data_IF_828446043763
#
_entry.id   IF_828446043763
#
_cell.length_a   1.000
_cell.length_b   1.000
_cell.length_c   1.000
_cell.angle_alpha   90.00
_cell.angle_beta   90.00
_cell.angle_gamma   90.00
#
_symmetry.space_group_name_H-M   'P 1'
#
loop_
_entity.id
_entity.type
_entity.pdbx_description
1 polymer ?
2 non-polymer ?
3 non-polymer ?
4 non-polymer ?
5 water ?
#
# COMPACT_ATOMS: atom_id res chain seq x y z
N UNK A 1 -7.20 7.62 -24.35
CA UNK A 1 -7.52 8.07 -22.96
C UNK A 1 -7.33 9.58 -22.82
N UNK A 2 -8.18 10.23 -22.03
CA UNK A 2 -8.09 11.68 -21.81
C UNK A 2 -6.94 12.00 -20.84
N UNK A 3 -6.75 13.29 -20.53
CA UNK A 3 -5.71 13.69 -19.60
C UNK A 3 -6.01 13.06 -18.24
N UNK A 4 -4.98 12.81 -17.42
CA UNK A 4 -5.14 12.20 -16.09
C UNK A 4 -6.25 12.81 -15.23
N UNK A 5 -6.23 14.13 -15.07
CA UNK A 5 -7.26 14.77 -14.25
C UNK A 5 -8.66 14.58 -14.82
N UNK A 6 -8.77 14.60 -16.15
CA UNK A 6 -10.07 14.43 -16.80
C UNK A 6 -10.55 12.99 -16.54
N UNK A 7 -9.62 12.05 -16.59
CA UNK A 7 -10.00 10.66 -16.36
C UNK A 7 -10.42 10.43 -14.91
N UNK A 8 -9.68 11.01 -13.97
CA UNK A 8 -10.03 10.88 -12.55
C UNK A 8 -11.46 11.41 -12.33
N UNK A 9 -11.78 12.54 -12.95
CA UNK A 9 -13.12 13.11 -12.79
C UNK A 9 -14.15 12.16 -13.37
N UNK A 10 -13.86 11.62 -14.54
CA UNK A 10 -14.77 10.69 -15.19
C UNK A 10 -15.00 9.47 -14.28
N UNK A 11 -13.94 9.02 -13.62
CA UNK A 11 -14.06 7.88 -12.72
C UNK A 11 -15.02 8.17 -11.56
N UNK A 12 -14.93 9.37 -10.97
CA UNK A 12 -15.87 9.71 -9.88
C UNK A 12 -17.30 9.75 -10.41
N UNK A 13 -17.48 10.34 -11.59
CA UNK A 13 -18.82 10.42 -12.19
C UNK A 13 -19.40 9.01 -12.39
N UNK A 14 -18.58 8.12 -12.94
CA UNK A 14 -19.05 6.77 -13.19
C UNK A 14 -19.24 5.90 -11.93
N UNK A 15 -18.37 6.07 -10.95
CA UNK A 15 -18.46 5.27 -9.72
C UNK A 15 -19.39 5.83 -8.64
N UNK A 16 -19.71 7.13 -8.74
CA UNK A 16 -20.51 7.83 -7.72
C UNK A 16 -19.76 7.82 -6.39
N UNK A 17 -18.43 7.74 -6.44
CA UNK A 17 -17.67 7.73 -5.21
C UNK A 17 -16.54 8.73 -5.30
N UNK A 18 -15.76 8.84 -4.23
CA UNK A 18 -14.62 9.75 -4.21
C UNK A 18 -13.37 8.98 -4.61
N UNK A 19 -12.54 9.65 -5.41
CA UNK A 19 -11.27 9.11 -5.84
C UNK A 19 -10.24 10.06 -5.22
N UNK A 20 -9.17 9.50 -4.68
CA UNK A 20 -8.08 10.30 -4.13
C UNK A 20 -6.85 9.85 -4.88
N UNK A 21 -6.05 10.80 -5.36
CA UNK A 21 -4.89 10.42 -6.15
C UNK A 21 -3.72 11.39 -6.09
N UNK A 22 -2.52 10.82 -6.12
CA UNK A 22 -1.28 11.59 -6.18
C UNK A 22 -0.35 10.85 -7.13
N UNK A 23 0.34 11.63 -7.96
CA UNK A 23 1.37 11.14 -8.89
C UNK A 23 2.57 11.99 -8.50
N UNK A 24 3.66 11.34 -8.08
CA UNK A 24 4.84 12.04 -7.57
C UNK A 24 6.14 11.42 -8.09
N UNK A 25 7.10 12.27 -8.44
CA UNK A 25 8.41 11.74 -8.88
C UNK A 25 9.03 11.04 -7.66
N UNK A 26 9.47 9.79 -7.83
CA UNK A 26 10.03 9.06 -6.70
C UNK A 26 11.34 9.64 -6.21
N UNK A 27 12.20 10.02 -7.15
CA UNK A 27 13.49 10.56 -6.76
C UNK A 27 13.47 11.91 -6.06
N UNK A 28 12.60 12.83 -6.52
CA UNK A 28 12.59 14.18 -5.95
C UNK A 28 11.40 14.58 -5.11
N UNK A 29 10.27 13.89 -5.30
CA UNK A 29 9.07 14.24 -4.55
C UNK A 29 8.21 15.25 -5.31
N UNK A 30 8.59 15.60 -6.53
CA UNK A 30 7.81 16.54 -7.33
C UNK A 30 6.39 16.01 -7.51
N UNK A 31 5.38 16.80 -7.15
CA UNK A 31 3.99 16.39 -7.32
C UNK A 31 3.50 16.78 -8.70
N UNK A 32 3.06 15.80 -9.49
CA UNK A 32 2.56 16.06 -10.83
C UNK A 32 1.06 16.19 -10.93
N UNK A 33 0.36 15.33 -10.21
CA UNK A 33 -1.10 15.34 -10.21
C UNK A 33 -1.53 15.16 -8.76
N UNK A 34 -2.53 15.94 -8.34
CA UNK A 34 -3.04 15.85 -7.00
C UNK A 34 -4.54 16.07 -7.09
N UNK A 35 -5.31 15.08 -6.65
CA UNK A 35 -6.77 15.18 -6.66
C UNK A 35 -7.25 14.68 -5.32
N UNK A 36 -7.96 15.52 -4.56
CA UNK A 36 -8.43 15.18 -3.21
C UNK A 36 -7.26 14.62 -2.43
N UNK A 37 -6.08 15.19 -2.68
CA UNK A 37 -4.86 14.71 -2.05
C UNK A 37 -4.76 14.88 -0.55
N UNK A 38 -5.57 15.79 0.00
CA UNK A 38 -5.55 16.03 1.43
C UNK A 38 -6.80 15.51 2.12
N UNK A 39 -7.59 14.74 1.39
CA UNK A 39 -8.80 14.14 1.96
C UNK A 39 -8.48 12.75 2.48
N UNK A 40 -9.22 12.33 3.51
CA UNK A 40 -9.00 11.03 4.10
C UNK A 40 -9.66 9.90 3.33
N UNK A 41 -8.93 8.79 3.26
CA UNK A 41 -9.39 7.55 2.61
C UNK A 41 -8.94 6.35 3.43
N UNK A 42 -9.76 5.29 3.50
CA UNK A 42 -9.37 4.10 4.26
C UNK A 42 -8.12 3.51 3.58
N UNK A 43 -7.07 3.23 4.35
CA UNK A 43 -5.87 2.67 3.75
C UNK A 43 -6.08 1.23 3.28
N UNK A 44 -7.00 0.53 3.93
CA UNK A 44 -7.24 -0.89 3.71
C UNK A 44 -5.88 -1.60 3.74
N UNK A 45 -5.68 -2.64 2.93
CA UNK A 45 -4.41 -3.39 2.99
C UNK A 45 -3.15 -2.64 2.59
N UNK A 46 -3.26 -1.42 2.07
CA UNK A 46 -2.03 -0.72 1.70
C UNK A 46 -1.19 -0.37 2.94
N UNK A 47 -1.77 -0.46 4.15
CA UNK A 47 -1.03 -0.10 5.34
C UNK A 47 0.14 -1.08 5.53
N UNK A 48 0.05 -2.24 4.89
CA UNK A 48 1.08 -3.26 5.08
C UNK A 48 2.48 -2.86 4.63
N UNK A 49 2.57 -1.95 3.66
CA UNK A 49 3.89 -1.50 3.24
C UNK A 49 4.50 -0.62 4.36
N UNK A 50 3.70 0.26 4.95
CA UNK A 50 4.21 1.10 6.05
C UNK A 50 4.59 0.21 7.26
N UNK A 51 3.77 -0.79 7.53
CA UNK A 51 4.04 -1.75 8.60
C UNK A 51 5.43 -2.36 8.43
N UNK A 52 5.73 -2.85 7.23
CA UNK A 52 7.03 -3.48 7.04
C UNK A 52 8.17 -2.45 7.02
N UNK A 53 7.84 -1.19 6.77
CA UNK A 53 8.84 -0.15 6.87
C UNK A 53 9.22 -0.02 8.35
N UNK A 54 8.23 -0.09 9.24
CA UNK A 54 8.50 0.01 10.69
C UNK A 54 9.32 -1.19 11.15
N UNK A 55 9.02 -2.38 10.61
CA UNK A 55 9.76 -3.58 10.94
C UNK A 55 11.23 -3.43 10.51
N UNK A 56 11.43 -2.93 9.29
CA UNK A 56 12.78 -2.75 8.82
C UNK A 56 13.54 -1.72 9.66
N UNK A 57 12.84 -0.70 10.16
CA UNK A 57 13.49 0.30 11.00
C UNK A 57 14.01 -0.40 12.26
N UNK A 58 13.21 -1.33 12.82
CA UNK A 58 13.64 -2.07 14.01
C UNK A 58 14.85 -2.94 13.67
N UNK A 59 14.84 -3.54 12.49
CA UNK A 59 15.99 -4.37 12.09
C UNK A 59 17.26 -3.51 12.01
N UNK A 60 17.13 -2.32 11.41
CA UNK A 60 18.26 -1.40 11.24
C UNK A 60 18.83 -0.98 12.60
N UNK A 61 17.96 -0.86 13.59
CA UNK A 61 18.37 -0.46 14.93
C UNK A 61 18.91 -1.62 15.77
N UNK A 62 18.85 -2.83 15.22
CA UNK A 62 19.32 -4.00 15.95
C UNK A 62 18.29 -4.53 16.94
N UNK A 63 17.04 -4.06 16.84
CA UNK A 63 15.98 -4.52 17.73
C UNK A 63 15.15 -5.65 17.14
N UNK A 64 15.47 -6.02 15.91
CA UNK A 64 14.71 -7.08 15.23
C UNK A 64 15.62 -7.71 14.19
N UNK A 65 15.27 -8.91 13.74
CA UNK A 65 16.04 -9.59 12.70
C UNK A 65 15.03 -10.17 11.73
N UNK A 66 15.28 -10.02 10.43
CA UNK A 66 14.34 -10.61 9.47
C UNK A 66 14.40 -12.13 9.57
N UNK A 67 15.50 -12.66 10.09
CA UNK A 67 15.65 -14.11 10.24
C UNK A 67 14.86 -14.69 11.42
N UNK A 68 14.51 -13.85 12.39
CA UNK A 68 13.87 -14.36 13.60
C UNK A 68 12.58 -15.12 13.33
N UNK A 69 12.54 -16.37 13.79
CA UNK A 69 11.36 -17.20 13.58
C UNK A 69 10.29 -16.96 14.64
N UNK A 70 9.08 -16.69 14.19
CA UNK A 70 7.96 -16.46 15.10
C UNK A 70 7.04 -17.69 15.04
N UNK A 71 6.76 -18.27 16.20
CA UNK A 71 5.86 -19.40 16.24
C UNK A 71 4.52 -18.87 16.72
N UNK A 72 3.45 -19.27 16.06
CA UNK A 72 2.15 -18.77 16.46
C UNK A 72 1.17 -19.93 16.53
N UNK A 73 -0.04 -19.63 16.98
CA UNK A 73 -1.07 -20.64 17.14
C UNK A 73 -2.27 -20.43 16.23
N UNK A 74 -3.03 -21.51 16.01
CA UNK A 74 -4.18 -21.40 15.13
C UNK A 74 -5.16 -20.33 15.59
N UNK A 75 -5.31 -20.17 16.90
CA UNK A 75 -6.21 -19.16 17.44
C UNK A 75 -5.77 -17.74 17.12
N UNK A 76 -4.53 -17.60 16.67
CA UNK A 76 -3.98 -16.28 16.31
C UNK A 76 -4.37 -15.89 14.91
N UNK A 77 -4.82 -16.86 14.12
CA UNK A 77 -5.17 -16.57 12.73
C UNK A 77 -6.49 -15.84 12.54
N UNK A 78 -6.48 -14.91 11.59
CA UNK A 78 -7.67 -14.16 11.22
C UNK A 78 -7.99 -14.44 9.77
N UNK A 79 -9.10 -13.88 9.29
CA UNK A 79 -9.57 -14.09 7.92
C UNK A 79 -8.51 -13.83 6.84
N UNK A 80 -8.34 -14.81 5.97
CA UNK A 80 -7.42 -14.78 4.83
C UNK A 80 -5.97 -14.83 5.23
N UNK A 81 -5.49 -16.05 5.35
CA UNK A 81 -4.13 -16.33 5.77
C UNK A 81 -3.56 -17.42 4.90
N UNK A 82 -3.48 -17.19 3.58
CA UNK A 82 -2.97 -18.18 2.63
C UNK A 82 -1.60 -18.77 2.90
N UNK A 83 -0.70 -17.98 3.45
CA UNK A 83 0.63 -18.47 3.74
C UNK A 83 0.76 -18.86 5.20
N UNK A 84 0.29 -18.00 6.10
CA UNK A 84 0.48 -18.29 7.52
C UNK A 84 -0.28 -19.53 8.01
N UNK A 85 -1.40 -19.87 7.39
CA UNK A 85 -2.11 -21.07 7.85
C UNK A 85 -1.32 -22.35 7.53
N UNK A 86 -0.31 -22.25 6.67
CA UNK A 86 0.48 -23.42 6.31
C UNK A 86 1.68 -23.65 7.22
N UNK A 87 1.88 -22.77 8.19
CA UNK A 87 3.05 -22.88 9.06
C UNK A 87 2.78 -22.89 10.55
N UNK A 88 1.71 -23.57 10.94
CA UNK A 88 1.40 -23.66 12.36
C UNK A 88 2.43 -24.52 13.08
N UNK A 89 2.99 -25.47 12.35
CA UNK A 89 3.98 -26.37 12.94
C UNK A 89 5.39 -25.82 12.97
N UNK A 90 5.79 -25.13 11.91
CA UNK A 90 7.16 -24.65 11.83
C UNK A 90 7.42 -23.15 11.99
N UNK A 91 6.35 -22.36 12.02
CA UNK A 91 6.51 -20.93 12.18
C UNK A 91 6.99 -20.24 10.92
N UNK A 92 7.13 -18.92 11.02
CA UNK A 92 7.63 -18.09 9.91
C UNK A 92 8.61 -17.04 10.41
N UNK A 93 9.58 -16.70 9.58
CA UNK A 93 10.54 -15.66 9.99
C UNK A 93 9.85 -14.29 9.81
N UNK A 94 10.39 -13.28 10.48
CA UNK A 94 9.84 -11.94 10.38
C UNK A 94 9.87 -11.53 8.90
N UNK A 95 10.95 -11.84 8.19
CA UNK A 95 11.02 -11.46 6.78
C UNK A 95 9.97 -12.18 5.95
N UNK A 96 9.75 -13.46 6.24
CA UNK A 96 8.73 -14.23 5.53
C UNK A 96 7.37 -13.63 5.83
N UNK A 97 7.18 -13.18 7.06
CA UNK A 97 5.88 -12.58 7.42
C UNK A 97 5.67 -11.30 6.59
N UNK A 98 6.69 -10.48 6.45
CA UNK A 98 6.52 -9.27 5.64
C UNK A 98 6.24 -9.66 4.18
N UNK A 99 6.95 -10.65 3.67
CA UNK A 99 6.69 -11.08 2.29
C UNK A 99 5.24 -11.54 2.15
N UNK A 100 4.73 -12.27 3.12
CA UNK A 100 3.37 -12.79 3.03
C UNK A 100 2.35 -11.66 3.13
N UNK A 101 2.61 -10.72 4.03
CA UNK A 101 1.68 -9.59 4.21
C UNK A 101 1.63 -8.71 2.96
N UNK A 102 2.81 -8.41 2.40
CA UNK A 102 2.85 -7.55 1.23
C UNK A 102 2.53 -8.25 -0.09
N UNK A 103 3.13 -9.41 -0.36
CA UNK A 103 2.91 -10.05 -1.65
C UNK A 103 1.71 -10.97 -1.78
N UNK A 104 1.13 -11.38 -0.65
CA UNK A 104 -0.04 -12.25 -0.68
C UNK A 104 -1.22 -11.71 0.13
N UNK A 105 -1.06 -10.50 0.68
CA UNK A 105 -2.04 -9.85 1.56
C UNK A 105 -2.53 -10.79 2.64
N UNK A 106 -1.58 -11.49 3.23
CA UNK A 106 -1.89 -12.41 4.33
C UNK A 106 -2.20 -11.57 5.58
N UNK A 107 -3.42 -11.64 6.10
CA UNK A 107 -3.80 -10.83 7.25
C UNK A 107 -3.24 -11.25 8.59
N UNK A 108 -3.08 -12.55 8.81
CA UNK A 108 -2.48 -12.99 10.07
C UNK A 108 -1.02 -12.59 10.09
N UNK A 109 -0.34 -12.70 8.96
CA UNK A 109 1.06 -12.28 8.94
C UNK A 109 1.14 -10.79 9.31
N UNK A 110 0.24 -9.98 8.77
CA UNK A 110 0.23 -8.55 9.08
C UNK A 110 -0.02 -8.33 10.58
N UNK A 111 -0.98 -9.07 11.16
CA UNK A 111 -1.26 -8.91 12.58
C UNK A 111 -0.08 -9.31 13.45
N UNK A 112 0.61 -10.39 13.07
CA UNK A 112 1.77 -10.83 13.85
C UNK A 112 2.84 -9.75 13.82
N UNK A 113 3.07 -9.16 12.65
CA UNK A 113 4.05 -8.09 12.52
C UNK A 113 3.60 -6.84 13.29
N UNK A 114 2.31 -6.53 13.22
CA UNK A 114 1.78 -5.37 13.90
C UNK A 114 2.07 -5.50 15.41
N UNK A 115 1.94 -6.71 15.94
CA UNK A 115 2.22 -6.90 17.36
C UNK A 115 3.67 -6.53 17.67
N UNK A 116 4.58 -6.90 16.78
CA UNK A 116 6.00 -6.61 17.03
C UNK A 116 6.37 -5.13 17.04
N UNK A 117 5.55 -4.27 16.44
CA UNK A 117 5.85 -2.84 16.43
C UNK A 117 4.98 -2.03 17.40
N UNK A 118 4.29 -2.73 18.31
CA UNK A 118 3.46 -2.02 19.27
C UNK A 118 2.01 -1.85 18.89
N UNK A 119 1.53 -2.66 17.96
CA UNK A 119 0.15 -2.57 17.53
C UNK A 119 -0.16 -1.34 16.72
N UNK A 120 -1.45 -1.12 16.40
CA UNK A 120 -1.87 0.04 15.62
C UNK A 120 -1.29 1.33 16.21
N UNK A 121 -1.31 1.45 17.54
CA UNK A 121 -0.76 2.65 18.17
C UNK A 121 0.74 2.78 17.92
N UNK A 122 1.47 1.67 18.00
CA UNK A 122 2.91 1.71 17.75
C UNK A 122 3.22 2.09 16.32
N UNK A 123 2.42 1.59 15.37
CA UNK A 123 2.67 1.94 13.97
C UNK A 123 2.37 3.41 13.74
N UNK A 124 1.32 3.91 14.37
CA UNK A 124 0.97 5.30 14.22
C UNK A 124 2.09 6.18 14.81
N UNK A 125 2.70 5.74 15.91
CA UNK A 125 3.78 6.52 16.50
C UNK A 125 4.97 6.54 15.55
N UNK A 126 5.24 5.40 14.89
CA UNK A 126 6.33 5.32 13.92
C UNK A 126 6.07 6.33 12.81
N UNK A 127 4.83 6.39 12.32
CA UNK A 127 4.49 7.35 11.27
C UNK A 127 4.77 8.78 11.75
N UNK A 128 4.40 9.08 13.00
CA UNK A 128 4.65 10.42 13.53
C UNK A 128 6.17 10.66 13.59
N UNK A 129 6.92 9.61 13.89
CA UNK A 129 8.37 9.73 13.97
C UNK A 129 9.06 10.02 12.64
N UNK A 130 8.45 9.63 11.53
CA UNK A 130 9.04 9.93 10.24
C UNK A 130 8.36 11.16 9.61
N UNK A 131 7.59 11.89 10.41
CA UNK A 131 6.99 13.10 9.91
C UNK A 131 5.64 13.02 9.25
N UNK A 132 4.97 11.89 9.37
CA UNK A 132 3.62 11.79 8.79
C UNK A 132 2.70 12.05 9.97
N UNK A 133 2.06 13.22 9.95
CA UNK A 133 1.18 13.63 11.05
C UNK A 133 -0.29 13.42 10.75
N UNK A 134 -0.58 12.69 9.67
CA UNK A 134 -1.95 12.46 9.26
C UNK A 134 -2.37 11.00 9.26
N UNK A 135 -1.56 10.14 8.63
CA UNK A 135 -1.89 8.72 8.58
C UNK A 135 -2.07 8.11 9.96
N UNK A 136 -3.08 7.25 10.11
CA UNK A 136 -3.31 6.62 11.39
C UNK A 136 -3.87 5.21 11.26
N UNK A 137 -3.31 4.28 12.05
CA UNK A 137 -3.86 2.93 12.07
C UNK A 137 -4.44 2.78 13.48
N UNK A 138 -5.67 2.30 13.55
CA UNK A 138 -6.35 2.18 14.83
C UNK A 138 -6.77 0.76 15.17
N UNK A 139 -6.98 -0.04 14.12
CA UNK A 139 -7.45 -1.40 14.31
C UNK A 139 -6.56 -2.45 13.67
N UNK A 140 -6.87 -3.72 13.94
CA UNK A 140 -6.11 -4.85 13.41
C UNK A 140 -6.63 -5.31 12.05
N UNK A 141 -5.82 -6.13 11.39
CA UNK A 141 -6.01 -6.63 10.03
C UNK A 141 -7.35 -6.72 9.41
N UNK A 142 -8.29 -7.40 10.04
CA UNK A 142 -9.57 -7.49 9.38
C UNK A 142 -10.51 -6.31 9.63
N UNK A 143 -10.56 -5.86 10.87
CA UNK A 143 -11.46 -4.76 11.24
C UNK A 143 -11.15 -3.42 10.60
N UNK A 144 -9.89 -3.20 10.23
CA UNK A 144 -9.50 -1.92 9.63
C UNK A 144 -10.06 -1.66 8.23
N UNK A 145 -10.69 -2.67 7.63
CA UNK A 145 -11.26 -2.53 6.30
C UNK A 145 -12.74 -2.13 6.30
N UNK A 146 -13.29 -1.86 7.49
CA UNK A 146 -14.72 -1.52 7.59
C UNK A 146 -15.15 -0.31 6.77
N UNK A 147 -14.27 0.68 6.66
CA UNK A 147 -14.56 1.87 5.86
C UNK A 147 -15.91 2.54 6.10
N UNK A 148 -16.25 2.79 7.35
CA UNK A 148 -17.51 3.46 7.66
C UNK A 148 -17.45 4.92 7.19
N UNK A 149 -18.53 5.41 6.57
CA UNK A 149 -18.45 6.80 6.15
C UNK A 149 -18.17 7.75 7.32
N UNK A 150 -17.28 8.72 7.10
CA UNK A 150 -16.93 9.68 8.13
C UNK A 150 -16.03 9.22 9.27
N UNK A 151 -15.63 7.94 9.25
CA UNK A 151 -14.79 7.36 10.29
C UNK A 151 -13.34 7.62 9.94
N UNK A 152 -12.64 8.33 10.82
CA UNK A 152 -11.25 8.68 10.59
C UNK A 152 -10.29 7.53 10.92
N UNK A 153 -10.80 6.48 11.55
CA UNK A 153 -9.91 5.37 11.89
C UNK A 153 -9.31 4.70 10.64
N UNK A 154 -8.06 4.28 10.76
CA UNK A 154 -7.39 3.53 9.69
C UNK A 154 -7.35 4.25 8.34
N UNK A 155 -7.08 5.55 8.37
CA UNK A 155 -7.08 6.33 7.15
C UNK A 155 -5.75 7.01 6.88
N UNK A 156 -5.58 7.45 5.65
CA UNK A 156 -4.40 8.20 5.25
C UNK A 156 -4.94 9.21 4.25
N UNK A 157 -4.06 10.01 3.66
CA UNK A 157 -4.49 10.90 2.60
C UNK A 157 -3.53 10.53 1.46
N UNK A 158 -3.93 10.79 0.20
CA UNK A 158 -3.03 10.45 -0.90
C UNK A 158 -1.68 11.14 -0.75
N UNK A 159 -1.70 12.41 -0.38
CA UNK A 159 -0.43 13.15 -0.22
C UNK A 159 0.44 12.59 0.91
N UNK A 160 -0.18 12.24 2.03
CA UNK A 160 0.60 11.71 3.16
C UNK A 160 1.18 10.34 2.81
N UNK A 161 0.36 9.47 2.22
CA UNK A 161 0.85 8.14 1.90
C UNK A 161 1.97 8.21 0.87
N UNK A 162 1.83 9.08 -0.12
CA UNK A 162 2.89 9.19 -1.12
C UNK A 162 4.19 9.68 -0.48
N UNK A 163 4.10 10.69 0.36
CA UNK A 163 5.30 11.23 1.02
C UNK A 163 5.92 10.18 1.93
N UNK A 164 5.08 9.41 2.63
CA UNK A 164 5.59 8.41 3.56
C UNK A 164 6.29 7.28 2.81
N UNK A 165 5.72 6.83 1.69
CA UNK A 165 6.35 5.77 0.92
C UNK A 165 7.66 6.28 0.38
N UNK A 166 7.67 7.53 -0.10
CA UNK A 166 8.93 8.08 -0.62
C UNK A 166 9.98 8.11 0.49
N UNK A 167 9.59 8.52 1.69
CA UNK A 167 10.54 8.56 2.80
C UNK A 167 11.08 7.15 3.10
N UNK A 168 10.22 6.14 3.09
CA UNK A 168 10.72 4.82 3.43
C UNK A 168 11.63 4.24 2.36
N UNK A 169 11.29 4.50 1.11
CA UNK A 169 12.04 3.94 0.01
C UNK A 169 13.31 4.67 -0.40
N UNK A 170 13.36 5.98 -0.15
CA UNK A 170 14.50 6.77 -0.63
C UNK A 170 15.21 7.77 0.28
N UNK A 171 14.63 8.11 1.43
CA UNK A 171 15.24 9.16 2.27
C UNK A 171 16.42 8.80 3.16
N UNK A 172 16.85 7.56 3.11
CA UNK A 172 17.96 7.10 3.93
C UNK A 172 17.61 7.02 5.41
N UNK A 173 16.31 7.03 5.73
CA UNK A 173 15.87 6.86 7.10
C UNK A 173 16.10 5.38 7.37
N UNK A 174 15.82 4.55 6.36
CA UNK A 174 16.09 3.11 6.41
C UNK A 174 17.46 2.90 5.75
N UNK A 175 18.15 1.83 6.15
CA UNK A 175 19.46 1.51 5.59
C UNK A 175 19.30 1.16 4.11
N UNK A 176 20.40 1.17 3.37
CA UNK A 176 20.33 0.83 1.95
C UNK A 176 19.70 -0.55 1.75
N UNK A 177 20.15 -1.53 2.54
CA UNK A 177 19.60 -2.87 2.38
C UNK A 177 18.11 -2.90 2.69
N UNK A 178 17.69 -2.17 3.72
CA UNK A 178 16.25 -2.17 4.05
C UNK A 178 15.41 -1.48 2.97
N UNK A 179 15.90 -0.37 2.41
CA UNK A 179 15.18 0.30 1.33
C UNK A 179 15.05 -0.67 0.15
N UNK A 180 16.11 -1.43 -0.12
CA UNK A 180 16.10 -2.38 -1.23
C UNK A 180 15.12 -3.52 -0.98
N UNK A 181 15.04 -3.95 0.28
CA UNK A 181 14.13 -5.04 0.65
C UNK A 181 12.66 -4.59 0.51
N UNK A 182 12.34 -3.40 1.01
CA UNK A 182 10.96 -2.93 0.93
C UNK A 182 10.53 -2.84 -0.52
N UNK A 183 11.43 -2.32 -1.37
CA UNK A 183 11.11 -2.20 -2.79
C UNK A 183 10.88 -3.57 -3.44
N UNK A 184 11.77 -4.52 -3.16
CA UNK A 184 11.64 -5.86 -3.72
C UNK A 184 10.32 -6.53 -3.29
N UNK A 185 9.88 -6.31 -2.05
CA UNK A 185 8.61 -6.90 -1.62
C UNK A 185 7.47 -6.34 -2.48
N UNK A 186 7.51 -5.04 -2.78
CA UNK A 186 6.48 -4.45 -3.64
C UNK A 186 6.59 -4.97 -5.06
N UNK A 187 7.81 -5.18 -5.53
CA UNK A 187 8.01 -5.70 -6.89
C UNK A 187 7.41 -7.12 -6.97
N UNK A 188 7.53 -7.84 -5.85
CA UNK A 188 7.08 -9.22 -5.79
C UNK A 188 5.58 -9.46 -5.53
N UNK A 189 4.76 -8.41 -5.50
CA UNK A 189 3.34 -8.62 -5.24
C UNK A 189 2.75 -9.68 -6.14
N UNK A 190 2.11 -10.68 -5.56
CA UNK A 190 1.49 -11.75 -6.33
C UNK A 190 0.00 -11.50 -6.58
N UNK A 191 -0.62 -10.64 -5.77
CA UNK A 191 -2.03 -10.38 -5.90
C UNK A 191 -2.41 -9.57 -7.12
N UNK A 192 -1.73 -8.46 -7.35
CA UNK A 192 -2.05 -7.62 -8.50
C UNK A 192 -0.90 -7.42 -9.48
N UNK A 193 0.32 -7.62 -9.04
CA UNK A 193 1.47 -7.40 -9.92
C UNK A 193 1.41 -8.10 -11.27
N UNK A 194 1.31 -9.43 -11.30
CA UNK A 194 1.26 -10.18 -12.56
C UNK A 194 0.11 -9.67 -13.46
N UNK A 195 -1.06 -9.43 -12.88
CA UNK A 195 -2.22 -8.96 -13.64
C UNK A 195 -1.90 -7.61 -14.27
N UNK A 196 -1.38 -6.67 -13.47
CA UNK A 196 -1.03 -5.37 -14.02
C UNK A 196 -0.02 -5.49 -15.17
N UNK A 197 1.00 -6.30 -14.98
CA UNK A 197 2.00 -6.46 -16.05
C UNK A 197 1.38 -6.98 -17.33
N UNK A 198 0.39 -7.87 -17.20
CA UNK A 198 -0.27 -8.44 -18.37
C UNK A 198 -1.00 -7.40 -19.20
N UNK A 199 -1.37 -6.28 -18.60
CA UNK A 199 -2.05 -5.22 -19.34
C UNK A 199 -1.22 -3.94 -19.56
N UNK A 200 0.02 -3.94 -19.08
CA UNK A 200 0.88 -2.79 -19.29
C UNK A 200 1.66 -2.92 -20.59
N UNK A 201 1.91 -1.81 -21.30
CA UNK A 201 2.68 -1.90 -22.55
C UNK A 201 4.09 -2.33 -22.16
N UNK A 202 4.80 -2.91 -23.12
CA UNK A 202 6.17 -3.32 -22.88
C UNK A 202 6.98 -2.09 -22.43
N UNK A 203 7.91 -2.31 -21.50
CA UNK A 203 8.76 -1.25 -21.02
C UNK A 203 8.31 -0.53 -19.76
N UNK A 204 7.10 -0.82 -19.28
CA UNK A 204 6.65 -0.14 -18.06
C UNK A 204 6.87 -0.97 -16.80
N UNK A 205 7.58 -0.37 -15.86
CA UNK A 205 7.87 -0.92 -14.55
C UNK A 205 6.65 -0.83 -13.62
N UNK A 206 6.43 -1.87 -12.81
CA UNK A 206 5.38 -1.81 -11.78
C UNK A 206 5.82 -2.54 -10.51
N UNK A 207 5.53 -1.91 -9.36
CA UNK A 207 5.73 -2.50 -8.03
C UNK A 207 4.48 -1.99 -7.34
N UNK A 208 3.87 -2.79 -6.44
CA UNK A 208 2.62 -2.29 -5.88
C UNK A 208 2.14 -3.04 -4.67
N UNK A 209 1.19 -2.42 -3.97
CA UNK A 209 0.44 -3.08 -2.89
C UNK A 209 -0.99 -2.56 -3.06
N UNK A 210 -1.95 -3.48 -3.12
CA UNK A 210 -3.36 -3.12 -3.26
C UNK A 210 -4.12 -3.52 -2.01
N UNK A 211 -5.36 -3.03 -1.92
CA UNK A 211 -6.20 -3.34 -0.78
C UNK A 211 -7.65 -3.09 -1.14
N UNK A 212 -8.56 -3.65 -0.36
CA UNK A 212 -9.99 -3.48 -0.62
C UNK A 212 -10.74 -3.53 0.70
N UNK A 213 -11.86 -2.83 0.75
CA UNK A 213 -12.66 -2.82 1.97
C UNK A 213 -14.14 -2.66 1.66
N UNK A 214 -14.91 -2.36 2.70
CA UNK A 214 -16.34 -2.19 2.55
C UNK A 214 -16.71 -0.86 1.90
N UNK A 215 -17.98 -0.76 1.49
CA UNK A 215 -18.50 0.43 0.87
C UNK A 215 -17.70 0.88 -0.34
N UNK A 216 -17.17 -0.11 -1.07
CA UNK A 216 -16.40 0.16 -2.27
C UNK A 216 -14.95 0.53 -2.05
N UNK A 217 -14.49 0.58 -0.80
CA UNK A 217 -13.10 0.99 -0.57
C UNK A 217 -12.09 0.17 -1.36
N UNK A 218 -11.14 0.87 -1.96
CA UNK A 218 -10.13 0.21 -2.77
C UNK A 218 -8.90 1.07 -2.73
N UNK A 219 -7.73 0.46 -2.81
CA UNK A 219 -6.55 1.31 -2.81
C UNK A 219 -5.37 0.65 -3.47
N UNK A 220 -4.49 1.48 -4.00
CA UNK A 220 -3.25 0.95 -4.57
C UNK A 220 -2.15 1.98 -4.35
N UNK A 221 -0.99 1.50 -3.87
CA UNK A 221 0.18 2.36 -3.72
C UNK A 221 1.14 1.67 -4.70
N UNK A 222 1.73 2.43 -5.61
CA UNK A 222 2.56 1.78 -6.63
C UNK A 222 3.69 2.64 -7.11
N UNK A 223 4.66 1.97 -7.76
CA UNK A 223 5.79 2.65 -8.41
C UNK A 223 5.58 2.28 -9.89
N UNK A 224 5.67 3.29 -10.75
CA UNK A 224 5.39 3.09 -12.17
C UNK A 224 6.31 3.94 -13.00
N UNK A 225 6.69 3.45 -14.17
CA UNK A 225 7.51 4.27 -15.03
C UNK A 225 7.90 3.58 -16.31
N UNK A 226 8.20 4.35 -17.35
CA UNK A 226 8.62 3.73 -18.62
C UNK A 226 10.12 3.41 -18.54
N UNK A 227 10.64 2.80 -19.61
CA UNK A 227 12.06 2.46 -19.64
C UNK A 227 12.45 1.57 -18.45
N UNK A 228 11.50 0.78 -17.97
CA UNK A 228 11.72 -0.17 -16.89
C UNK A 228 12.30 0.45 -15.62
N UNK A 229 11.85 1.67 -15.32
CA UNK A 229 12.32 2.40 -14.15
C UNK A 229 11.18 2.80 -13.24
N UNK A 230 11.42 2.75 -11.94
CA UNK A 230 10.41 3.16 -10.94
C UNK A 230 10.47 4.70 -10.86
N UNK A 231 9.95 5.36 -11.88
CA UNK A 231 10.03 6.81 -11.95
C UNK A 231 9.09 7.55 -11.01
N UNK A 232 7.88 7.06 -10.87
CA UNK A 232 6.92 7.76 -10.04
C UNK A 232 6.17 6.89 -9.07
N UNK A 233 5.75 7.53 -7.98
CA UNK A 233 4.92 6.90 -6.99
C UNK A 233 3.52 7.30 -7.43
N UNK A 234 2.59 6.35 -7.48
CA UNK A 234 1.21 6.68 -7.81
C UNK A 234 0.37 6.04 -6.71
N UNK A 235 -0.42 6.87 -6.05
CA UNK A 235 -1.30 6.40 -4.98
C UNK A 235 -2.72 6.72 -5.39
N UNK A 236 -3.60 5.70 -5.40
CA UNK A 236 -5.01 5.92 -5.73
C UNK A 236 -5.90 5.20 -4.73
N UNK A 237 -6.85 5.94 -4.18
CA UNK A 237 -7.81 5.36 -3.25
C UNK A 237 -9.20 5.66 -3.77
N UNK A 238 -10.12 4.73 -3.54
CA UNK A 238 -11.53 4.95 -3.89
C UNK A 238 -12.33 4.74 -2.63
N UNK A 239 -13.39 5.52 -2.41
CA UNK A 239 -14.23 5.26 -1.23
C UNK A 239 -15.67 5.62 -1.51
N UNK A 240 -16.57 5.01 -0.75
CA UNK A 240 -18.00 5.29 -0.87
C UNK A 240 -18.60 5.21 -2.27
N UNK A 241 -18.34 4.09 -2.92
CA UNK A 241 -18.93 3.81 -4.23
C UNK A 241 -19.58 2.43 -4.13
N UNK A 242 -20.75 2.25 -4.75
CA UNK A 242 -21.44 0.96 -4.70
C UNK A 242 -21.04 0.07 -5.87
N UNK A 243 -20.06 0.51 -6.66
CA UNK A 243 -19.66 -0.24 -7.85
C UNK A 243 -19.01 -1.61 -7.62
N UNK A 244 -19.21 -2.48 -8.60
CA UNK A 244 -18.63 -3.81 -8.56
C UNK A 244 -17.12 -3.68 -8.46
N UNK A 245 -16.48 -4.73 -7.97
CA UNK A 245 -15.02 -4.74 -7.88
C UNK A 245 -14.45 -4.61 -9.29
N UNK A 246 -15.07 -5.30 -10.25
CA UNK A 246 -14.59 -5.23 -11.63
C UNK A 246 -14.54 -3.79 -12.16
N UNK A 247 -15.59 -3.01 -11.89
CA UNK A 247 -15.60 -1.65 -12.39
C UNK A 247 -14.64 -0.74 -11.64
N UNK A 248 -14.48 -0.96 -10.35
CA UNK A 248 -13.54 -0.17 -9.57
C UNK A 248 -12.14 -0.48 -10.12
N UNK A 249 -11.85 -1.74 -10.42
CA UNK A 249 -10.54 -2.10 -11.00
C UNK A 249 -10.36 -1.46 -12.37
N UNK A 250 -11.42 -1.49 -13.18
CA UNK A 250 -11.35 -0.90 -14.52
C UNK A 250 -11.10 0.61 -14.46
N UNK A 251 -11.74 1.31 -13.52
CA UNK A 251 -11.54 2.74 -13.41
C UNK A 251 -10.12 3.07 -12.98
N UNK A 252 -9.58 2.30 -12.04
CA UNK A 252 -8.19 2.56 -11.60
C UNK A 252 -7.26 2.30 -12.79
N UNK A 253 -7.52 1.21 -13.51
CA UNK A 253 -6.73 0.91 -14.72
C UNK A 253 -6.86 2.09 -15.70
N UNK A 254 -8.06 2.64 -15.83
CA UNK A 254 -8.25 3.78 -16.72
C UNK A 254 -7.44 5.02 -16.35
N UNK A 255 -7.26 5.26 -15.06
CA UNK A 255 -6.46 6.39 -14.62
C UNK A 255 -5.03 6.06 -15.01
N UNK A 256 -4.65 4.79 -14.84
CA UNK A 256 -3.31 4.38 -15.22
C UNK A 256 -3.09 4.58 -16.72
N UNK A 257 -4.08 4.22 -17.52
CA UNK A 257 -3.96 4.38 -18.97
C UNK A 257 -3.76 5.85 -19.34
N UNK A 258 -4.45 6.76 -18.64
CA UNK A 258 -4.32 8.19 -18.90
C UNK A 258 -2.89 8.63 -18.56
N UNK A 259 -2.33 8.09 -17.48
CA UNK A 259 -0.96 8.44 -17.10
C UNK A 259 0.01 8.01 -18.19
N UNK A 260 -0.16 6.78 -18.66
CA UNK A 260 0.70 6.18 -19.69
C UNK A 260 0.67 6.96 -21.00
N UNK A 261 -0.54 7.31 -21.46
CA UNK A 261 -0.68 8.05 -22.70
C UNK A 261 -0.26 9.53 -22.64
N UNK A 262 -0.09 10.06 -21.43
CA UNK A 262 0.30 11.46 -21.23
C UNK A 262 1.31 11.54 -20.11
N UNK A 263 2.41 10.83 -20.28
CA UNK A 263 3.42 10.72 -19.24
C UNK A 263 4.35 11.91 -19.04
N UNK A 264 4.70 12.56 -20.14
CA UNK A 264 5.65 13.67 -20.06
C UNK A 264 5.07 15.02 -19.66
N UNK A 265 4.73 15.16 -18.37
CA UNK A 265 4.18 16.40 -17.85
C UNK A 265 5.14 17.03 -16.85
#
# INVERSE_FOLDING_TARGET
SPQPLEQIKLSESQLSGRVGMIEMDLASGRTLTAWRADERFPMVSTFKVVLCGAVLARVDAGDEQLERKIHYRQQDLVDYSPVSEKHLADGMTVGELCAAAITMSDNSAANLLLATVGGPAGLTAFLRQIGDNVTRLDRWATELNEALPGDARDTTTPASMAATLRKLLTSQRLSARSQRQLLQWMVDDRVAGPLIRSVLPAGWFIADKTGAGERGARGIVALLGPNNKAERIVVIYLRDTPASMAERNQQIAGIGAALIEHWQR
#
